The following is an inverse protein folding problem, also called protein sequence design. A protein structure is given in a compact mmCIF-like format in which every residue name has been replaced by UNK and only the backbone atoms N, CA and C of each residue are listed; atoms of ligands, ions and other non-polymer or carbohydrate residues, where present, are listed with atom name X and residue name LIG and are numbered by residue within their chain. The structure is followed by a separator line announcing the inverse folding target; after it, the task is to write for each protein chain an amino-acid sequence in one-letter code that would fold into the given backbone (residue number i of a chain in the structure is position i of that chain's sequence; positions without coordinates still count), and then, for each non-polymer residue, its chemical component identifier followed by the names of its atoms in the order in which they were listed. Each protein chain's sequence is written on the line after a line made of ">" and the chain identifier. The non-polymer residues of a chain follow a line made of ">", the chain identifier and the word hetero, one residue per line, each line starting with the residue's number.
data_IF_028748556012
#
_entry.id   IF_028748556012
#
_cell.length_a   1.000
_cell.length_b   1.000
_cell.length_c   1.000
_cell.angle_alpha   90.00
_cell.angle_beta   90.00
_cell.angle_gamma   90.00
#
_symmetry.space_group_name_H-M   'P 1'
#
loop_
_entity.id
_entity.type
_entity.pdbx_description
1 polymer ?
#
# COMPACT_ATOMS: atom_id res chain seq x y z
N UNK A 1 -54.52 -17.45 -41.46
CA UNK A 1 -54.21 -16.67 -40.39
C UNK A 1 -53.22 -17.26 -39.01
N UNK A 2 -53.34 -18.33 -38.94
CA UNK A 2 -52.44 -18.69 -38.06
C UNK A 2 -51.37 -19.17 -37.98
N UNK A 3 -50.79 -19.43 -39.02
CA UNK A 3 -49.10 -19.11 -39.43
C UNK A 3 -48.43 -17.54 -39.28
N UNK A 4 -49.63 -16.58 -39.28
CA UNK A 4 -49.50 -14.98 -39.43
C UNK A 4 -49.40 -14.88 -37.67
N UNK A 5 -50.31 -15.37 -37.13
CA UNK A 5 -50.36 -15.40 -35.78
C UNK A 5 -48.81 -16.49 -34.99
N UNK A 6 -48.19 -17.24 -35.57
CA UNK A 6 -46.60 -17.43 -35.02
C UNK A 6 -45.75 -16.67 -35.70
N UNK A 7 -45.80 -16.15 -36.29
CA UNK A 7 -44.98 -15.23 -36.87
C UNK A 7 -44.81 -14.06 -35.97
N UNK A 8 -45.91 -13.59 -35.71
CA UNK A 8 -46.29 -12.41 -34.60
C UNK A 8 -45.92 -12.79 -33.11
N UNK A 9 -45.98 -13.67 -32.68
CA UNK A 9 -45.24 -14.43 -31.57
C UNK A 9 -44.13 -14.98 -31.84
N UNK A 10 -43.30 -15.62 -32.71
CA UNK A 10 -41.88 -15.21 -32.79
C UNK A 10 -40.68 -13.98 -32.79
N UNK A 11 -41.47 -12.56 -33.69
CA UNK A 11 -41.18 -11.28 -34.02
C UNK A 11 -41.25 -11.06 -32.50
N UNK A 12 -42.50 -10.91 -31.48
CA UNK A 12 -42.43 -10.19 -30.00
C UNK A 12 -41.63 -10.99 -29.48
N UNK A 13 -41.28 -12.29 -29.38
CA UNK A 13 -40.33 -12.78 -28.54
C UNK A 13 -38.42 -12.40 -28.99
N UNK A 14 -38.58 -12.08 -30.06
CA UNK A 14 -37.12 -11.49 -31.12
C UNK A 14 -36.90 -10.40 -30.40
N UNK A 15 -37.77 -9.75 -30.19
CA UNK A 15 -37.48 -8.28 -30.06
C UNK A 15 -37.62 -8.55 -28.20
N UNK A 16 -38.50 -9.25 -27.38
CA UNK A 16 -38.26 -9.35 -26.14
C UNK A 16 -36.89 -9.97 -25.58
N UNK A 17 -35.76 -11.10 -26.15
CA UNK A 17 -34.36 -11.37 -26.41
C UNK A 17 -33.70 -10.24 -26.72
N UNK A 18 -33.86 -9.34 -27.76
CA UNK A 18 -33.30 -8.54 -28.39
C UNK A 18 -33.13 -7.36 -26.96
N UNK A 19 -34.31 -7.01 -26.70
CA UNK A 19 -34.31 -5.95 -25.01
C UNK A 19 -33.73 -6.64 -23.60
N UNK A 20 -33.80 -7.90 -23.83
CA UNK A 20 -32.65 -8.82 -22.47
C UNK A 20 -31.58 -8.67 -22.49
N UNK A 21 -30.78 -9.01 -24.11
CA UNK A 21 -29.77 -8.62 -24.66
C UNK A 21 -28.98 -7.24 -24.70
N UNK A 22 -29.92 -6.07 -24.54
CA UNK A 22 -29.59 -4.94 -24.21
C UNK A 22 -29.49 -4.64 -23.33
N UNK A 23 -30.23 -5.02 -22.05
CA UNK A 23 -30.10 -4.57 -20.76
C UNK A 23 -29.28 -5.49 -19.98
N UNK A 24 -28.56 -6.80 -20.20
CA UNK A 24 -27.52 -7.30 -20.38
C UNK A 24 -26.07 -6.60 -20.83
N UNK A 25 -26.18 -6.70 -21.91
CA UNK A 25 -24.96 -5.21 -22.40
C UNK A 25 -25.25 -3.64 -21.34
N UNK A 26 -25.85 -3.36 -21.14
CA UNK A 26 -25.72 -2.18 -20.43
C UNK A 26 -25.25 -2.58 -18.59
N UNK A 27 -25.89 -3.70 -17.92
CA UNK A 27 -25.45 -4.05 -17.04
C UNK A 27 -24.07 -4.59 -16.95
N UNK A 28 -23.51 -5.39 -18.42
CA UNK A 28 -21.75 -5.92 -18.55
C UNK A 28 -20.80 -4.40 -18.53
N UNK A 29 -21.86 -3.09 -19.26
CA UNK A 29 -20.65 -2.05 -19.68
C UNK A 29 -20.53 -1.34 -18.42
N UNK A 30 -21.81 -1.93 -17.39
CA UNK A 30 -21.75 -0.76 -15.84
C UNK A 30 -20.45 -1.36 -15.21
N UNK A 31 -20.88 -2.74 -15.27
CA UNK A 31 -19.67 -3.16 -14.21
C UNK A 31 -18.06 -3.46 -14.63
N UNK A 32 -18.01 -3.15 -15.80
CA UNK A 32 -16.78 -2.73 -16.75
C UNK A 32 -16.49 -1.52 -16.64
N UNK A 33 -17.22 -0.51 -15.80
CA UNK A 33 -16.81 0.86 -15.52
C UNK A 33 -16.89 0.91 -13.84
N UNK A 34 -17.17 -0.19 -12.84
CA UNK A 34 -16.95 -0.28 -11.52
C UNK A 34 -15.79 -0.70 -11.10
N UNK A 35 -15.28 -1.45 -11.98
CA UNK A 35 -14.13 -2.25 -11.86
C UNK A 35 -12.72 -0.86 -12.14
N UNK A 36 -12.56 -0.32 -11.40
CA UNK A 36 -11.24 0.12 -11.24
C UNK A 36 -10.54 -1.00 -10.68
N UNK A 37 -9.41 -1.28 -11.01
CA UNK A 37 -8.29 -2.26 -10.35
C UNK A 37 -8.31 -1.17 -9.20
N UNK A 38 -8.64 -1.76 -7.91
CA UNK A 38 -8.23 -1.11 -6.48
C UNK A 38 -6.84 -0.52 -7.20
N UNK A 39 -6.21 0.99 -7.16
CA UNK A 39 -5.12 1.02 -7.51
C UNK A 39 -4.08 0.34 -6.66
N UNK A 40 -2.70 -0.24 -6.80
CA UNK A 40 -2.14 -0.70 -5.50
C UNK A 40 -1.49 0.88 -5.62
N UNK A 41 -2.54 1.38 -4.37
CA UNK A 41 -1.90 2.57 -4.03
C UNK A 41 -0.18 2.41 -3.54
N UNK A 42 0.20 3.23 -4.50
CA UNK A 42 1.86 3.18 -4.77
C UNK A 42 2.60 3.67 -3.69
N UNK A 43 1.64 3.71 -2.62
CA UNK A 43 2.50 4.20 -0.71
C UNK A 43 2.52 2.64 -0.38
N UNK A 44 2.25 1.84 -0.51
CA UNK A 44 2.83 0.10 -0.25
C UNK A 44 3.49 0.12 -1.11
N UNK A 45 4.81 0.68 -1.04
CA UNK A 45 5.99 -0.20 -1.14
C UNK A 45 6.48 -1.29 -0.30
N UNK A 46 5.65 -2.07 -0.40
CA UNK A 46 6.07 -4.13 0.05
C UNK A 46 7.98 -3.91 -0.17
N UNK A 47 8.27 -2.89 0.74
CA UNK A 47 9.89 -3.17 1.02
C UNK A 47 9.67 -4.04 1.95
N UNK A 48 10.38 -5.25 1.62
CA UNK A 48 10.77 -5.92 2.55
C UNK A 48 11.85 -5.47 3.20
N UNK A 49 11.87 -5.61 4.57
CA UNK A 49 12.92 -5.27 5.47
C UNK A 49 14.17 -5.90 4.92
N UNK A 50 14.88 -4.54 4.77
CA UNK A 50 16.16 -4.78 4.48
C UNK A 50 17.26 -5.26 5.65
N UNK A 51 16.64 -5.06 6.73
CA UNK A 51 17.31 -5.46 7.99
C UNK A 51 16.56 -6.08 9.29
N UNK A 52 16.76 -6.83 10.04
CA UNK A 52 16.12 -7.61 11.00
C UNK A 52 15.41 -6.24 11.69
N UNK A 53 14.29 -6.92 12.80
CA UNK A 53 13.91 -6.10 13.43
C UNK A 53 14.32 -5.46 14.52
N UNK A 54 14.37 -4.70 15.01
CA UNK A 54 15.45 -3.47 16.26
C UNK A 54 14.25 -3.05 16.77
N UNK A 55 14.40 -2.64 18.01
CA UNK A 55 13.99 -1.45 18.96
C UNK A 55 14.40 0.31 18.38
N UNK A 56 13.69 1.11 18.16
CA UNK A 56 13.65 2.00 17.92
C UNK A 56 15.05 2.77 19.36
N UNK A 57 16.07 3.79 18.87
CA UNK A 57 17.27 3.92 19.84
C UNK A 57 16.48 5.07 20.79
N UNK A 58 15.50 5.54 20.04
CA UNK A 58 14.75 7.15 20.82
C UNK A 58 14.04 6.56 22.03
N UNK A 59 12.60 5.78 21.31
CA UNK A 59 11.89 5.36 22.37
C UNK A 59 11.61 3.99 22.43
N UNK A 60 12.40 2.81 22.09
CA UNK A 60 12.11 1.25 22.66
C UNK A 60 11.16 0.88 21.92
N UNK A 61 10.11 1.48 20.67
CA UNK A 61 9.54 0.55 20.21
C UNK A 61 9.79 0.14 18.92
N UNK A 62 9.25 -0.87 18.55
CA UNK A 62 9.57 -1.79 17.67
C UNK A 62 9.66 -1.07 16.01
N UNK A 63 10.69 -0.55 15.15
CA UNK A 63 11.06 -0.07 14.18
C UNK A 63 10.17 0.00 13.23
N UNK A 64 10.03 1.31 12.83
CA UNK A 64 8.74 0.57 11.19
C UNK A 64 9.28 0.71 10.06
N UNK A 65 9.37 -0.10 8.86
CA UNK A 65 10.28 -0.23 7.59
C UNK A 65 10.11 1.13 7.02
N UNK A 66 8.99 2.21 6.77
CA UNK A 66 9.21 3.46 6.70
C UNK A 66 10.61 4.67 7.17
N UNK A 67 10.54 3.82 8.53
CA UNK A 67 11.66 4.70 9.32
C UNK A 67 12.32 3.90 10.13
N UNK A 68 12.67 3.49 9.26
CA UNK A 68 13.82 2.32 9.90
C UNK A 68 15.11 3.12 9.96
N UNK A 69 16.38 3.37 10.78
CA UNK A 69 15.87 2.46 12.14
C UNK A 69 15.00 2.72 13.11
N UNK A 70 14.25 4.03 13.57
CA UNK A 70 12.92 4.63 13.88
C UNK A 70 11.78 4.01 13.65
N UNK A 71 10.91 4.08 15.03
CA UNK A 71 9.64 4.00 14.97
C UNK A 71 8.68 5.17 13.91
N UNK A 72 9.00 5.89 14.02
CA UNK A 72 8.81 7.05 13.00
C UNK A 72 9.58 8.58 12.85
N UNK A 73 8.64 8.93 11.94
CA UNK A 73 9.88 10.21 11.43
C UNK A 73 10.11 11.12 12.90
N UNK A 74 8.97 11.71 13.83
CA UNK A 74 9.23 12.04 15.19
C UNK A 74 10.67 11.77 15.77
N UNK A 75 11.06 10.51 15.79
CA UNK A 75 11.82 10.14 16.31
C UNK A 75 13.18 10.28 15.47
N UNK A 76 13.20 10.09 14.26
CA UNK A 76 13.92 10.51 13.27
C UNK A 76 14.61 11.98 13.82
N UNK A 77 13.93 12.99 13.61
CA UNK A 77 14.17 14.21 13.96
C UNK A 77 14.83 14.46 15.20
N UNK A 78 14.07 13.59 16.36
CA UNK A 78 15.02 14.17 17.87
C UNK A 78 16.06 13.32 18.05
N UNK A 79 16.00 12.50 16.87
CA UNK A 79 17.77 11.70 16.78
C UNK A 79 18.67 12.99 16.37
N UNK A 80 18.59 13.60 14.69
CA UNK A 80 18.86 14.39 14.30
C UNK A 80 19.32 15.52 15.48
N UNK A 81 18.55 16.26 16.19
CA UNK A 81 18.67 17.17 16.93
C UNK A 81 19.82 17.13 18.12
N UNK A 82 19.66 15.13 18.54
CA UNK A 82 20.53 15.21 19.76
C UNK A 82 22.39 15.32 19.09
N UNK A 83 22.09 14.72 17.72
CA UNK A 83 23.70 14.68 16.81
C UNK A 83 23.63 16.39 16.54
N UNK A 84 22.68 16.87 16.19
CA UNK A 84 23.26 18.67 15.87
C UNK A 84 23.69 19.43 17.73
N UNK A 85 22.98 19.06 18.57
CA UNK A 85 23.28 19.69 19.83
C UNK A 85 24.29 18.85 20.55
N UNK A 86 25.23 17.44 19.97
CA UNK A 86 26.89 17.38 20.26
C UNK A 86 26.64 16.20 21.57
N UNK A 87 25.26 16.27 21.85
CA UNK A 87 24.38 14.92 23.25
C UNK A 87 25.41 13.55 22.66
N UNK A 88 25.60 13.25 21.77
CA UNK A 88 26.45 12.10 21.92
C UNK A 88 27.95 12.42 21.95
N UNK A 89 28.71 11.38 23.18
CA UNK A 89 29.58 11.65 23.46
C UNK A 89 30.69 10.40 23.41
N UNK A 90 31.67 10.38 22.58
CA UNK A 90 32.81 9.48 22.36
C UNK A 90 33.18 8.92 23.85
N UNK A 91 33.51 7.76 24.29
CA UNK A 91 34.12 7.43 25.51
C UNK A 91 35.66 7.46 25.65
N UNK A 92 36.67 8.29 26.72
CA UNK A 92 38.46 8.22 25.94
C UNK A 92 38.61 6.85 26.09
N UNK A 93 39.71 6.78 25.09
CA UNK A 93 40.47 6.16 25.43
C UNK A 93 40.80 5.15 26.23
N UNK A 94 41.03 4.17 26.46
CA UNK A 94 41.67 3.12 27.99
C UNK A 94 43.19 4.09 28.20
N UNK A 95 43.49 4.76 29.25
CA UNK A 95 45.25 5.01 29.44
C UNK A 95 45.96 4.20 29.54
N UNK A 96 46.79 3.90 28.26
CA UNK A 96 47.96 2.74 28.34
C UNK A 96 48.99 3.38 29.12
N UNK A 97 49.22 2.93 30.33
CA UNK A 97 50.18 3.53 31.25
C UNK A 97 51.94 2.56 30.67
N UNK A 98 51.71 3.65 29.15
CA UNK A 98 53.27 3.92 28.46
C UNK A 98 54.16 4.37 28.87
N UNK A 99 54.28 5.26 30.35
CA UNK A 99 55.17 5.71 30.94
C UNK A 99 56.49 5.24 31.03
N UNK A 100 56.81 4.24 30.40
CA UNK A 100 58.53 3.52 30.62
C UNK A 100 59.72 4.78 30.32
N UNK A 101 60.16 5.19 30.88
CA UNK A 101 61.46 5.94 30.99
C UNK A 101 62.39 5.68 30.06
#
# INVERSE_FOLDING_TARGET
>A
MEQYKKQQKAERQNEKKQTAKKLNKVHEQKTKMHQMPKEPDLTQTEKSPIRPPHPCPICGQMAQQNAYPFCSTRCRAIDLNRWLSGAYILPPPPQSSDEEE
#
